data_IF_410455406928
#
_entry.id   IF_410455406928
#
_cell.length_a   1.000
_cell.length_b   1.000
_cell.length_c   1.000
_cell.angle_alpha   90.00
_cell.angle_beta   90.00
_cell.angle_gamma   90.00
#
_symmetry.space_group_name_H-M   'P 1'
#
loop_
_entity.id
_entity.type
_entity.pdbx_description
1 polymer ?
#
# COMPACT_ATOMS: atom_id res chain seq x y z
N UNK A 1 3.14 11.46 9.70
CA UNK A 1 3.50 10.47 8.85
C UNK A 1 3.35 9.84 7.31
N UNK A 2 4.33 9.65 6.56
CA UNK A 2 4.31 9.38 4.91
C UNK A 2 4.56 8.53 4.86
N UNK A 3 3.68 7.08 3.99
CA UNK A 3 4.20 5.97 3.68
C UNK A 3 5.42 6.25 2.33
N UNK A 4 5.86 5.50 2.48
CA UNK A 4 7.37 5.45 1.82
C UNK A 4 7.70 4.10 1.21
N UNK A 5 9.16 4.53 0.82
CA UNK A 5 9.70 3.52 0.50
C UNK A 5 10.74 2.59 1.28
N UNK A 6 10.96 1.74 1.69
CA UNK A 6 12.01 1.51 3.41
C UNK A 6 13.36 1.54 2.67
N UNK A 7 14.04 2.26 3.21
CA UNK A 7 15.68 2.54 2.70
C UNK A 7 15.59 3.67 1.17
N UNK A 8 14.35 4.22 0.75
CA UNK A 8 14.39 4.32 -0.57
C UNK A 8 14.94 3.51 -2.01
N UNK A 9 14.65 1.61 -1.62
CA UNK A 9 15.00 1.01 -2.13
C UNK A 9 14.27 0.38 -2.86
N UNK A 10 14.39 0.89 -4.42
CA UNK A 10 13.26 0.49 -5.30
C UNK A 10 13.92 -0.95 -6.04
N UNK A 11 13.29 -2.01 -5.51
CA UNK A 11 13.67 -3.45 -5.53
C UNK A 11 12.52 -4.19 -5.63
N UNK A 12 11.97 -5.41 -6.41
CA UNK A 12 11.18 -6.35 -5.94
C UNK A 12 10.86 -6.67 -4.70
N UNK A 13 9.95 -7.01 -3.74
CA UNK A 13 9.91 -7.22 -2.21
C UNK A 13 10.29 -5.86 -1.48
N UNK A 14 10.94 -5.12 -1.92
CA UNK A 14 11.26 -3.89 -0.47
C UNK A 14 10.32 -3.26 0.29
N UNK A 15 9.96 -3.17 1.56
CA UNK A 15 8.98 -3.07 2.04
C UNK A 15 8.24 -1.53 2.07
N UNK A 16 7.25 -1.38 2.10
CA UNK A 16 6.80 -0.47 2.28
C UNK A 16 6.89 0.23 3.88
N UNK A 17 7.38 1.27 3.91
CA UNK A 17 7.56 1.68 5.55
C UNK A 17 6.64 3.02 6.02
N UNK A 18 6.44 3.70 6.89
CA UNK A 18 6.24 5.13 7.32
C UNK A 18 7.31 5.67 7.78
N UNK A 19 7.53 6.88 7.70
CA UNK A 19 8.53 8.06 7.54
C UNK A 19 8.38 9.38 7.72
N UNK A 20 8.85 9.81 8.77
CA UNK A 20 8.50 11.36 8.71
C UNK A 20 8.60 11.86 7.28
N UNK A 21 7.40 13.05 6.76
CA UNK A 21 7.12 13.46 5.83
C UNK A 21 8.59 14.41 5.75
N UNK A 22 9.21 14.16 4.43
CA UNK A 22 10.31 14.93 3.98
C UNK A 22 10.04 15.21 2.44
N UNK A 23 9.31 15.17 2.12
CA UNK A 23 9.04 15.75 0.45
C UNK A 23 9.73 14.60 -0.83
N UNK A 24 10.25 13.68 -0.03
CA UNK A 24 11.01 12.90 -1.15
C UNK A 24 10.65 12.12 -2.08
N UNK A 25 10.30 11.29 -2.90
CA UNK A 25 9.48 10.86 -4.29
C UNK A 25 9.40 9.51 -3.53
N UNK A 26 10.17 8.52 -2.94
CA UNK A 26 10.00 7.60 -2.19
C UNK A 26 8.38 7.73 -1.15
N UNK A 27 7.67 9.01 -1.20
CA UNK A 27 6.61 8.86 -0.17
C UNK A 27 5.35 9.82 -1.57
N UNK A 28 5.75 9.21 -2.74
CA UNK A 28 4.75 10.06 -3.69
C UNK A 28 4.08 8.86 -4.67
N UNK A 29 2.78 8.63 -4.27
CA UNK A 29 2.13 7.58 -4.81
C UNK A 29 0.38 7.88 -5.50
N UNK A 30 0.32 7.21 -6.53
CA UNK A 30 -0.33 7.86 -7.43
C UNK A 30 -1.17 6.59 -7.99
N UNK A 31 -2.91 6.83 -8.42
CA UNK A 31 -3.82 6.26 -8.89
C UNK A 31 -3.17 6.41 -10.26
N UNK A 32 -3.03 4.87 -11.03
CA UNK A 32 -2.48 5.09 -12.58
C UNK A 32 -3.93 4.06 -13.43
N UNK A 33 -4.75 5.38 -13.78
CA UNK A 33 -6.20 4.81 -14.80
C UNK A 33 -7.27 3.42 -13.96
N UNK A 34 -6.86 2.95 -12.60
CA UNK A 34 -7.47 1.89 -11.90
C UNK A 34 -7.06 2.02 -10.57
N UNK A 35 -6.98 0.88 -9.87
CA UNK A 35 -7.32 0.78 -8.56
C UNK A 35 -5.43 0.51 -8.00
N UNK A 36 -4.76 0.61 -8.79
CA UNK A 36 -3.31 0.93 -8.22
C UNK A 36 -2.36 2.07 -8.44
N UNK A 37 -2.16 1.69 -7.04
CA UNK A 37 -0.94 2.78 -6.28
C UNK A 37 0.64 2.67 -7.31
N UNK A 38 1.24 3.74 -8.32
CA UNK A 38 2.54 3.61 -8.33
C UNK A 38 3.51 4.96 -7.50
N UNK A 39 4.99 4.42 -7.49
CA UNK A 39 5.30 5.36 -7.44
C UNK A 39 6.67 5.72 -8.28
N UNK A 40 6.60 7.22 -8.68
CA UNK A 40 7.39 7.32 -10.20
C UNK A 40 8.87 7.85 -9.60
N UNK A 41 9.43 7.74 -8.45
CA UNK A 41 10.49 8.46 -8.01
C UNK A 41 11.74 7.71 -9.03
N UNK A 42 11.87 6.80 -10.03
CA UNK A 42 12.99 6.44 -10.31
C UNK A 42 12.89 6.12 -12.15
N UNK A 43 11.71 7.32 -12.30
CA UNK A 43 10.97 6.91 -13.71
C UNK A 43 10.50 5.67 -14.11
N UNK A 44 10.55 4.37 -13.13
CA UNK A 44 9.80 2.80 -13.11
C UNK A 44 8.32 3.08 -12.97
N UNK A 45 7.52 2.16 -12.86
CA UNK A 45 6.45 2.72 -12.24
C UNK A 45 6.54 1.19 -11.12
N UNK A 46 6.79 1.55 -10.27
CA UNK A 46 6.61 0.98 -8.95
C UNK A 46 5.14 0.67 -8.18
N UNK A 47 4.44 -0.16 -8.10
CA UNK A 47 3.34 -0.81 -7.60
C UNK A 47 3.35 -1.00 -5.93
N UNK A 48 2.80 -0.41 -5.36
CA UNK A 48 2.44 -1.40 -3.97
C UNK A 48 1.82 -2.10 -3.96
N UNK A 49 2.21 -3.31 -3.31
CA UNK A 49 2.03 -4.65 -3.53
C UNK A 49 1.52 -5.12 -1.97
N UNK A 50 1.01 -6.55 -2.04
CA UNK A 50 1.33 -7.39 -1.13
C UNK A 50 1.83 -8.38 -1.06
N UNK A 51 2.72 -8.66 -0.39
CA UNK A 51 3.94 -10.44 -0.38
C UNK A 51 2.62 -11.00 -0.80
N UNK A 52 2.59 -12.05 -1.63
CA UNK A 52 3.62 -13.49 -1.64
C UNK A 52 4.38 -13.54 -2.71
N UNK A 53 5.63 -13.41 -2.32
CA UNK A 53 6.69 -13.77 -3.21
C UNK A 53 6.88 -15.55 -3.40
N UNK A 54 5.84 -16.21 -3.08
CA UNK A 54 6.07 -17.86 -4.03
C UNK A 54 4.57 -17.70 -4.38
N UNK A 55 4.60 -18.58 -5.20
CA UNK A 55 3.40 -19.19 -6.09
C UNK A 55 2.92 -20.24 -5.10
N UNK A 56 2.86 -20.64 -4.08
CA UNK A 56 2.39 -21.74 -3.12
C UNK A 56 1.37 -21.09 -2.57
N UNK A 57 1.57 -19.97 -1.77
CA UNK A 57 0.89 -18.62 -0.84
C UNK A 57 -0.23 -17.91 -1.40
N UNK A 58 -0.92 -17.96 -2.24
CA UNK A 58 -1.61 -17.02 -2.80
C UNK A 58 -2.60 -16.41 -1.59
N UNK A 59 -2.32 -16.72 -0.48
CA UNK A 59 -3.62 -16.40 0.51
C UNK A 59 -3.39 -14.66 1.91
N UNK A 60 -4.55 -14.07 1.62
CA UNK A 60 -4.26 -12.73 2.21
C UNK A 60 -4.06 -13.25 3.68
N UNK A 61 -3.43 -12.75 4.47
CA UNK A 61 -3.20 -12.98 5.73
C UNK A 61 -3.06 -11.93 6.65
N UNK A 62 -3.66 -11.91 8.07
CA UNK A 62 -3.14 -10.78 8.58
C UNK A 62 -1.71 -10.68 9.01
N UNK A 63 -0.97 -9.41 9.02
CA UNK A 63 0.57 -9.57 9.19
C UNK A 63 0.91 -9.43 7.64
N UNK A 64 0.53 -9.58 6.59
CA UNK A 64 1.42 -9.85 5.52
C UNK A 64 2.04 -8.40 5.55
N UNK A 65 3.37 -8.49 5.10
CA UNK A 65 3.76 -7.16 4.32
C UNK A 65 3.28 -6.46 3.25
N UNK A 66 3.21 -5.03 3.21
CA UNK A 66 3.25 -4.58 2.37
C UNK A 66 4.37 -4.16 1.24
N UNK A 67 4.35 -4.30 -0.11
CA UNK A 67 6.08 -4.29 -0.59
C UNK A 67 6.00 -3.77 -1.80
N UNK A 68 6.92 -3.53 -2.44
CA UNK A 68 7.31 -2.82 -3.70
C UNK A 68 7.00 -4.06 -4.87
N UNK A 69 6.66 -3.98 -5.79
CA UNK A 69 6.79 -5.20 -6.90
C UNK A 69 6.73 -4.11 -8.16
N UNK A 70 6.68 -4.67 -9.65
CA UNK A 70 6.91 -3.80 -10.61
C UNK A 70 5.33 -3.75 -10.93
N UNK A 71 5.12 -2.80 -11.78
CA UNK A 71 3.51 -2.59 -12.18
C UNK A 71 3.41 -3.65 -12.99
N UNK A 72 2.86 -4.51 -13.47
CA UNK A 72 2.33 -5.32 -14.35
C UNK A 72 1.28 -4.74 -15.58
N UNK A 73 1.33 -4.59 -16.32
CA UNK A 73 0.77 -4.25 -17.75
C UNK A 73 -0.77 -4.89 -17.85
N UNK A 74 -1.86 -5.22 -16.84
CA UNK A 74 -2.92 -5.82 -17.21
C UNK A 74 -3.20 -6.97 -17.58
N UNK A 75 -2.22 -7.91 -17.88
CA UNK A 75 -1.87 -9.83 -18.18
C UNK A 75 -2.44 -10.18 -17.15
N UNK A 76 -2.50 -11.69 -17.19
CA UNK A 76 -3.06 -12.30 -15.81
C UNK A 76 -2.12 -11.90 -14.76
N UNK A 77 -0.79 -11.18 -14.72
CA UNK A 77 -0.29 -11.11 -13.70
C UNK A 77 -1.11 -9.45 -13.13
N UNK A 78 -2.13 -9.18 -13.58
CA UNK A 78 -2.93 -8.49 -12.64
C UNK A 78 -3.22 -8.51 -11.37
N UNK A 79 -2.35 -9.17 -10.68
CA UNK A 79 -2.69 -9.56 -9.31
C UNK A 79 -4.04 -9.07 -8.79
N UNK A 80 -4.55 -9.80 -7.80
CA UNK A 80 -5.66 -8.60 -6.84
C UNK A 80 -4.55 -7.88 -5.83
N UNK A 81 -2.72 -8.72 -5.86
CA UNK A 81 -2.06 -8.05 -4.64
C UNK A 81 -1.55 -6.36 -5.12
N UNK A 82 -2.42 -6.16 -6.23
CA UNK A 82 -1.62 -4.57 -6.54
C UNK A 82 -2.73 -3.60 -6.93
N UNK A 83 -4.37 -4.17 -6.89
CA UNK A 83 -5.28 -3.80 -6.46
C UNK A 83 -5.58 -2.87 -5.42
N UNK A 84 -5.28 -1.54 -5.19
CA UNK A 84 -6.06 -1.06 -3.38
C UNK A 84 -7.29 -0.36 -4.04
N UNK A 85 -8.08 -0.49 -3.34
CA UNK A 85 -9.56 0.37 -3.19
C UNK A 85 -9.14 1.04 -2.38
N UNK A 86 -9.87 2.31 -3.32
CA UNK A 86 -10.06 3.54 -2.52
C UNK A 86 -11.48 3.79 -1.67
N UNK A 87 -11.14 4.70 -0.86
CA UNK A 87 -12.54 4.90 -0.21
C UNK A 87 -14.10 5.33 -0.80
N UNK A 88 -15.31 5.05 -0.52
CA UNK A 88 -16.79 5.05 -1.18
C UNK A 88 -17.18 6.68 -1.01
N UNK A 89 -16.35 7.55 -0.01
CA UNK A 89 -16.76 8.58 0.58
C UNK A 89 -16.70 9.89 -0.08
N UNK A 90 -17.53 10.85 -0.69
CA UNK A 90 -17.40 12.35 -0.96
C UNK A 90 -16.83 13.25 -0.43
N UNK A 91 -16.21 13.19 0.99
CA UNK A 91 -16.35 13.96 1.82
C UNK A 91 -15.25 14.54 2.70
N UNK A 92 -14.29 13.50 2.88
CA UNK A 92 -12.59 13.50 3.34
C UNK A 92 -12.14 12.97 2.73
N UNK A 93 -10.61 13.16 2.75
CA UNK A 93 -9.18 12.97 2.08
C UNK A 93 -9.05 11.56 3.35
N UNK A 94 -9.75 10.51 4.03
CA UNK A 94 -9.69 9.89 4.41
C UNK A 94 -9.99 8.45 4.03
N UNK A 95 -8.54 7.67 4.00
CA UNK A 95 -8.88 6.41 2.57
C UNK A 95 -8.82 5.35 3.66
N UNK A 96 -9.71 4.51 3.68
CA UNK A 96 -8.92 3.05 3.88
C UNK A 96 -9.07 2.27 2.70
N UNK A 97 -7.44 2.27 2.61
CA UNK A 97 -6.61 1.18 1.39
C UNK A 97 -6.79 -0.02 1.61
N UNK A 98 -8.04 -1.08 0.48
CA UNK A 98 -8.09 -2.32 0.74
C UNK A 98 -7.64 -3.30 -0.53
N UNK A 99 -7.62 -4.13 0.05
CA UNK A 99 -7.14 -5.28 -1.34
C UNK A 99 -8.28 -6.41 -0.82
N UNK A 100 -8.62 -7.12 -1.75
CA UNK A 100 -10.00 -7.70 -1.75
C UNK A 100 -9.36 -9.26 -2.64
N UNK A 101 -9.52 -10.38 -1.89
CA UNK A 101 -9.37 -11.57 -2.41
C UNK A 101 -11.10 -12.45 -2.27
N UNK A 102 -11.31 -13.14 -3.83
CA UNK A 102 -12.74 -13.69 -3.24
C UNK A 102 -12.31 -14.77 -2.07
N UNK A 103 -11.14 -15.13 -1.62
CA UNK A 103 -10.96 -16.95 -0.86
C UNK A 103 -10.98 -15.98 0.75
N UNK A 104 -10.83 -14.87 0.72
CA UNK A 104 -10.13 -14.14 1.79
C UNK A 104 -10.90 -13.30 2.39
N UNK A 105 -11.49 -12.18 1.45
CA UNK A 105 -12.68 -11.29 1.81
C UNK A 105 -11.79 -10.04 1.87
N UNK A 106 -11.91 -8.87 2.51
CA UNK A 106 -11.42 -7.32 2.25
C UNK A 106 -10.24 -6.68 3.75
N UNK A 107 -9.13 -6.93 2.99
CA UNK A 107 -7.97 -6.32 4.14
C UNK A 107 -7.70 -5.31 3.86
N UNK A 108 -7.25 -4.47 4.86
CA UNK A 108 -6.64 -2.85 4.58
C UNK A 108 -5.36 -2.52 5.24
N UNK A 109 -4.85 -1.71 4.12
CA UNK A 109 -3.52 -1.16 4.37
C UNK A 109 -3.33 -1.13 6.29
N UNK A 110 -2.29 -1.76 7.13
CA UNK A 110 -2.35 -1.27 8.51
C UNK A 110 -1.26 -1.15 8.95
N UNK A 111 -0.98 0.33 9.73
CA UNK A 111 -0.04 0.19 10.66
C UNK A 111 0.81 -0.68 11.50
N UNK A 112 1.48 -0.98 11.35
CA UNK A 112 1.89 -2.72 12.04
C UNK A 112 2.22 -2.31 13.55
N UNK A 113 1.04 -2.60 14.46
CA UNK A 113 0.71 -2.48 16.04
C UNK A 113 0.82 -0.64 16.20
N UNK A 114 0.28 -0.24 15.38
CA UNK A 114 -0.01 1.14 15.77
C UNK A 114 1.47 1.92 15.97
N UNK A 115 2.54 1.45 15.53
CA UNK A 115 3.55 2.01 16.19
C UNK A 115 3.63 2.96 14.84
N UNK A 116 3.91 4.60 15.61
CA UNK A 116 4.66 5.60 14.48
C UNK A 116 6.29 5.46 14.40
N UNK A 117 7.21 5.04 15.12
CA UNK A 117 8.38 4.35 14.49
C UNK A 117 8.75 4.82 13.01
N UNK A 118 9.56 5.78 12.92
CA UNK A 118 10.43 5.86 11.54
C UNK A 118 10.48 4.56 11.33
N UNK A 119 10.34 3.80 10.02
CA UNK A 119 10.92 2.82 9.39
C UNK A 119 9.77 1.27 9.67
N UNK A 120 8.89 2.03 10.49
CA UNK A 120 8.37 0.97 11.25
C UNK A 120 7.22 0.26 9.67
N UNK A 121 7.45 -1.19 9.05
CA UNK A 121 7.13 -1.40 7.68
C UNK A 121 5.90 -1.71 7.77
N UNK A 122 4.70 -1.26 6.96
CA UNK A 122 3.43 -1.63 6.42
C UNK A 122 3.16 -3.04 6.65
N UNK A 123 1.44 -3.29 7.34
CA UNK A 123 0.90 -4.79 6.77
C UNK A 123 -0.19 -4.51 6.35
N UNK A 124 -1.04 -6.00 5.85
CA UNK A 124 -2.39 -5.43 5.42
C UNK A 124 -3.21 -6.52 7.35
N UNK A 125 -4.04 -5.77 7.26
CA UNK A 125 -4.69 -6.89 8.34
C UNK A 125 -6.15 -6.55 7.99
N UNK A 126 -7.21 -7.61 8.66
CA UNK A 126 -8.69 -7.62 8.78
C UNK A 126 -9.07 -6.27 8.68
N UNK A 127 -10.24 -5.43 7.98
CA UNK A 127 -10.67 -4.38 7.67
C UNK A 127 -11.51 -4.26 9.12
N UNK A 128 -10.93 -3.46 10.23
CA UNK A 128 -11.92 -3.25 11.62
C UNK A 128 -12.52 -1.89 11.40
N UNK A 129 -13.55 -1.47 11.78
CA UNK A 129 -14.69 -0.62 11.51
C UNK A 129 -13.89 0.16 12.71
N UNK A 130 -13.66 1.72 12.13
CA UNK A 130 -13.05 2.64 13.32
C UNK A 130 -11.00 2.36 14.27
N UNK A 131 -10.56 1.26 13.44
CA UNK A 131 -9.53 0.99 13.65
C UNK A 131 -9.05 2.06 13.01
N UNK A 132 -8.27 2.99 13.57
CA UNK A 132 -7.38 4.66 13.48
C UNK A 132 -5.85 4.07 12.47
N UNK A 133 -5.40 2.77 12.90
CA UNK A 133 -4.37 2.33 12.04
C UNK A 133 -4.88 2.12 10.63
N UNK A 134 -5.71 1.94 10.42
CA UNK A 134 -6.40 1.41 8.83
C UNK A 134 -6.72 2.29 8.36
N UNK A 135 -6.92 3.84 8.59
CA UNK A 135 -6.93 5.23 8.18
C UNK A 135 -6.35 6.05 7.92
N UNK A 136 -6.24 5.88 6.66
CA UNK A 136 -5.00 6.78 5.97
C UNK A 136 -5.50 8.44 5.33
N UNK A 137 -4.76 9.61 5.35
CA UNK A 137 -5.48 10.53 4.17
C UNK A 137 -4.59 10.59 3.38
N UNK A 138 -5.01 10.95 2.39
CA UNK A 138 -4.70 10.94 1.07
C UNK A 138 -4.55 12.30 0.41
N UNK A 139 -3.82 12.51 -0.49
CA UNK A 139 -3.25 14.15 -0.47
C UNK A 139 -3.28 14.34 -2.02
N UNK A 140 -3.78 15.15 -3.19
CA UNK A 140 -3.40 15.87 -4.16
C UNK A 140 -1.89 15.84 -4.82
N UNK A 141 -1.35 16.01 -3.84
CA UNK A 141 0.51 16.09 -4.30
C UNK A 141 0.79 14.15 -3.90
N UNK A 142 0.16 13.22 -3.86
CA UNK A 142 0.91 12.12 -3.94
C UNK A 142 0.87 11.34 -2.86
N UNK A 143 0.82 12.27 -1.24
CA UNK A 143 1.18 12.06 -0.22
C UNK A 143 -0.09 10.86 0.48
N UNK A 144 0.31 9.56 0.83
CA UNK A 144 -0.50 8.89 1.94
C UNK A 144 0.10 9.16 3.46
N UNK A 145 -0.99 9.44 4.00
CA UNK A 145 -0.44 9.90 5.92
C UNK A 145 -1.08 9.21 6.69
N UNK A 146 -0.89 9.17 7.85
CA UNK A 146 -1.49 8.49 9.36
C UNK A 146 -0.95 9.28 10.77
#
# INVERSE_FOLDING_TARGET
KCVGVLGGAFVVGAAADIFDCNGSATQKWYFTGGPRMTNPADGSEWALDVAPLSEANRELANGVKVVLNKSADGGEDGSPYQSWGGPTAPSAPKIQLSISQPANGVMCLDLTDGIKANRNPLQIWQCVAGNTDQIWTYTVVGQITI
#
